data_IF_359913290654
#
_entry.id   IF_359913290654
#
_cell.length_a   1.000
_cell.length_b   1.000
_cell.length_c   1.000
_cell.angle_alpha   90.00
_cell.angle_beta   90.00
_cell.angle_gamma   90.00
#
_symmetry.space_group_name_H-M   'P 1'
#
loop_
_entity.id
_entity.type
_entity.pdbx_description
1 polymer ?
#
# COMPACT_ATOMS: atom_id res chain seq x y z
N UNK A 1 6.14 -6.47 -18.00
CA UNK A 1 6.11 -5.06 -18.05
C UNK A 1 5.44 -4.29 -16.78
N UNK A 2 5.63 -3.59 -16.17
CA UNK A 2 5.30 -2.25 -15.34
C UNK A 2 4.05 -2.30 -15.23
N UNK A 3 2.89 -2.84 -14.35
CA UNK A 3 1.86 -2.42 -14.61
C UNK A 3 1.37 -0.89 -14.27
N UNK A 4 2.22 -0.12 -13.21
CA UNK A 4 2.90 1.56 -12.97
C UNK A 4 3.16 2.15 -14.59
N UNK A 5 1.65 2.39 -14.96
CA UNK A 5 1.89 3.54 -16.00
C UNK A 5 1.67 5.41 -15.89
N UNK A 6 2.77 5.52 -16.51
CA UNK A 6 2.32 7.24 -16.20
C UNK A 6 1.31 7.95 -16.04
N UNK A 7 0.03 7.46 -16.83
CA UNK A 7 -1.58 7.64 -16.74
C UNK A 7 -1.73 7.06 -15.35
N UNK A 8 -1.69 5.84 -14.77
CA UNK A 8 -2.00 5.73 -13.18
C UNK A 8 -1.17 6.51 -12.72
N UNK A 9 0.30 7.07 -12.82
CA UNK A 9 0.59 8.27 -11.57
C UNK A 9 -0.18 9.07 -11.80
N UNK A 10 -0.30 9.54 -13.01
CA UNK A 10 -1.23 10.76 -12.90
C UNK A 10 -2.58 10.51 -12.14
N UNK A 11 -3.30 9.71 -12.35
CA UNK A 11 -4.58 9.36 -11.67
C UNK A 11 -4.33 9.43 -10.42
N UNK A 12 -3.49 8.77 -9.91
CA UNK A 12 -2.91 9.06 -8.45
C UNK A 12 -3.26 10.51 -7.75
N UNK A 13 -1.53 11.20 -8.53
CA UNK A 13 -1.61 12.28 -8.11
C UNK A 13 -2.97 13.42 -7.81
N UNK A 14 -3.64 13.28 -9.09
CA UNK A 14 -4.86 14.05 -9.36
C UNK A 14 -5.75 13.75 -7.83
N UNK A 15 -6.00 12.52 -7.64
CA UNK A 15 -7.29 11.98 -6.39
C UNK A 15 -6.00 12.59 -5.58
N UNK A 16 -4.93 12.20 -4.61
CA UNK A 16 -4.73 12.43 -3.99
C UNK A 16 -3.87 13.55 -3.38
N UNK A 17 -3.40 14.35 -4.29
CA UNK A 17 -2.41 15.46 -4.34
C UNK A 17 -2.96 17.00 -4.68
N UNK A 18 -4.55 16.56 -5.63
CA UNK A 18 -4.81 17.50 -6.36
C UNK A 18 -4.31 18.38 -7.16
N UNK A 19 -3.66 17.86 -7.56
CA UNK A 19 -2.33 18.59 -8.61
C UNK A 19 -2.33 17.95 -9.96
N UNK A 20 -2.23 18.57 -11.06
CA UNK A 20 -1.45 17.76 -12.91
C UNK A 20 -0.13 17.89 -12.55
N UNK A 21 0.16 16.30 -13.30
CA UNK A 21 1.70 16.35 -13.29
C UNK A 21 1.29 16.62 -14.88
N UNK A 22 3.01 16.80 -15.08
CA UNK A 22 2.98 16.90 -16.53
C UNK A 22 3.40 15.44 -17.16
N UNK A 23 2.96 15.59 -18.68
CA UNK A 23 3.05 14.18 -19.19
C UNK A 23 4.84 13.89 -19.04
N UNK A 24 5.57 13.90 -18.86
CA UNK A 24 6.98 14.07 -18.96
C UNK A 24 7.47 13.28 -17.61
N UNK A 25 7.20 14.27 -16.44
CA UNK A 25 7.62 13.63 -14.80
C UNK A 25 6.24 12.59 -15.06
N UNK A 26 5.26 12.43 -14.86
CA UNK A 26 4.90 11.03 -14.81
C UNK A 26 5.14 10.18 -15.52
N UNK A 27 5.80 9.88 -16.66
CA UNK A 27 6.44 8.83 -17.37
C UNK A 27 7.74 8.24 -16.17
N UNK A 28 8.49 9.27 -16.16
CA UNK A 28 10.23 9.12 -15.20
C UNK A 28 9.61 8.63 -13.61
N UNK A 29 8.15 8.99 -12.83
CA UNK A 29 8.17 8.76 -11.75
C UNK A 29 7.44 7.09 -11.79
N UNK A 30 6.62 6.95 -13.28
CA UNK A 30 6.09 5.46 -13.06
C UNK A 30 7.40 4.85 -13.61
N UNK A 31 8.88 4.79 -14.72
CA UNK A 31 9.75 4.05 -14.48
C UNK A 31 10.27 4.24 -13.44
N UNK A 32 10.44 4.83 -12.12
CA UNK A 32 10.71 4.81 -10.62
C UNK A 32 10.42 4.28 -10.06
N UNK A 33 9.49 4.23 -10.10
CA UNK A 33 8.30 2.91 -9.27
C UNK A 33 8.25 1.52 -9.78
N UNK A 34 8.63 1.09 -11.37
CA UNK A 34 8.61 0.01 -11.83
C UNK A 34 9.20 -1.01 -10.86
N UNK A 35 10.15 -0.65 -10.13
CA UNK A 35 11.36 -1.59 -9.55
C UNK A 35 10.39 -1.99 -7.99
N UNK A 36 9.63 -0.82 -7.61
CA UNK A 36 8.38 -1.41 -6.50
C UNK A 36 7.00 -2.08 -6.03
N UNK A 37 6.94 -2.32 -7.58
CA UNK A 37 5.95 -3.36 -7.98
C UNK A 37 6.71 -4.44 -7.98
N UNK A 38 7.90 -4.57 -8.84
CA UNK A 38 8.47 -6.08 -9.08
C UNK A 38 8.87 -6.71 -7.55
N UNK A 39 9.46 -5.73 -6.55
CA UNK A 39 9.57 -6.46 -5.45
C UNK A 39 8.48 -6.65 -4.77
N UNK A 40 7.39 -5.95 -4.85
CA UNK A 40 6.32 -5.81 -4.24
C UNK A 40 5.43 -7.47 -4.79
N UNK A 41 5.53 -7.58 -6.25
CA UNK A 41 5.18 -8.84 -6.56
C UNK A 41 5.69 -10.25 -5.99
N UNK A 42 7.06 -10.16 -6.05
CA UNK A 42 7.90 -10.94 -5.24
C UNK A 42 8.00 -11.22 -3.46
N UNK A 43 7.42 -10.49 -3.04
CA UNK A 43 7.13 -10.43 -1.77
C UNK A 43 5.76 -11.04 -1.54
N UNK A 44 4.85 -10.49 -2.47
CA UNK A 44 3.47 -10.45 -2.72
C UNK A 44 3.14 -12.25 -3.03
N UNK A 45 4.41 -12.91 -3.69
CA UNK A 45 3.80 -14.35 -4.28
C UNK A 45 4.56 -15.36 -2.96
N UNK A 46 5.75 -14.68 -1.97
CA UNK A 46 5.69 -15.50 -1.17
C UNK A 46 4.97 -14.92 0.56
N UNK A 47 4.30 -13.83 -0.13
CA UNK A 47 3.23 -13.76 1.21
C UNK A 47 2.44 -14.69 1.55
N UNK A 48 2.96 -15.96 2.35
CA UNK A 48 1.65 -16.71 2.88
C UNK A 48 0.89 -16.19 3.76
N UNK A 49 -0.15 -15.12 3.70
CA UNK A 49 -1.27 -14.62 4.52
C UNK A 49 -1.30 -16.28 6.00
N UNK A 50 -0.44 -16.58 6.64
CA UNK A 50 -1.17 -17.45 7.99
C UNK A 50 -2.46 -17.25 8.11
N UNK A 51 -3.42 -17.92 8.07
CA UNK A 51 -4.78 -17.78 8.40
C UNK A 51 -5.10 -18.17 9.55
N UNK A 52 -3.72 -17.96 10.49
CA UNK A 52 -4.29 -17.68 11.84
C UNK A 52 -4.18 -16.66 11.85
N UNK A 53 -5.15 -15.58 12.84
CA UNK A 53 -5.33 -14.41 13.33
C UNK A 53 -4.34 -14.03 13.82
N UNK A 54 -3.06 -13.17 13.74
CA UNK A 54 -1.58 -13.03 14.13
C UNK A 54 -2.44 -12.10 15.18
N UNK A 55 -2.82 -12.88 16.69
CA UNK A 55 -3.10 -12.12 18.38
C UNK A 55 -4.18 -11.23 18.11
N UNK A 56 -5.65 -11.69 17.15
CA UNK A 56 -6.57 -11.11 17.14
C UNK A 56 -7.66 -10.73 18.96
N UNK A 57 -6.95 -11.90 19.96
CA UNK A 57 -7.47 -11.85 21.07
C UNK A 57 -6.69 -10.70 21.67
N UNK A 58 -5.79 -10.96 21.14
CA UNK A 58 -4.55 -9.68 22.29
C UNK A 58 -4.81 -8.49 21.67
N UNK A 59 -5.01 -7.96 20.27
CA UNK A 59 -5.52 -7.08 19.62
C UNK A 59 -6.57 -6.24 20.52
N UNK A 60 -7.69 -7.71 20.88
CA UNK A 60 -9.02 -7.04 21.39
C UNK A 60 -8.50 -6.93 22.96
N UNK A 61 -7.21 -7.40 23.45
CA UNK A 61 -7.27 -6.88 25.14
C UNK A 61 -6.51 -5.58 24.92
N UNK A 62 -5.55 -5.15 24.20
CA UNK A 62 -4.71 -3.68 24.41
C UNK A 62 -6.03 -3.22 23.82
N UNK A 63 -6.61 -3.07 22.92
CA UNK A 63 -8.32 -2.18 22.57
C UNK A 63 -9.29 -2.02 23.67
N UNK A 64 -9.51 -3.19 24.60
CA UNK A 64 -10.14 -3.17 25.88
C UNK A 64 -10.13 -1.96 25.98
N UNK A 65 -11.25 -1.08 27.23
CA UNK A 65 -10.74 0.06 28.08
C UNK A 65 -10.45 -1.23 29.59
N UNK A 66 -9.74 -0.30 30.50
CA UNK A 66 -10.08 -1.03 31.87
C UNK A 66 -11.10 -1.12 32.32
N UNK A 67 -11.83 -2.75 33.06
CA UNK A 67 -12.90 -2.92 33.45
C UNK A 67 -12.51 -2.20 34.95
N UNK A 68 -12.71 -0.72 35.30
CA UNK A 68 -13.17 0.01 36.50
C UNK A 68 -14.19 -0.91 37.26
N UNK A 69 -13.64 -1.62 37.87
CA UNK A 69 -14.58 -2.76 39.22
C UNK A 69 -14.80 -1.92 40.60
N UNK A 70 -15.85 -1.29 40.11
CA UNK A 70 -16.04 -0.52 41.63
C UNK A 70 -17.87 -1.15 41.91
#
# INVERSE_FOLDING_TARGET
MSNISGEFVTMMARIWHRFSLPQGDAALLAEMLAPMETAGEEVAENLQFDMEPSDFDRALEELAPPIDER
#
